data_IF_839943244604
#
_entry.id   IF_839943244604
#
_cell.length_a   1.000
_cell.length_b   1.000
_cell.length_c   1.000
_cell.angle_alpha   90.00
_cell.angle_beta   90.00
_cell.angle_gamma   90.00
#
_symmetry.space_group_name_H-M   'P 1'
#
loop_
_entity.id
_entity.type
_entity.pdbx_description
1 polymer ?
#
# COMPACT_ATOMS: atom_id res chain seq x y z
N UNK A 1 -3.57 31.30 49.80
CA UNK A 1 -2.40 31.17 49.42
C UNK A 1 -1.81 29.34 49.01
N UNK A 2 -1.23 28.97 50.32
CA UNK A 2 -0.85 27.47 50.25
C UNK A 2 -1.71 26.49 49.87
N UNK A 3 -3.10 26.26 50.51
CA UNK A 3 -4.30 25.55 50.38
C UNK A 3 -4.63 25.66 48.79
N UNK A 4 -4.70 26.68 47.94
CA UNK A 4 -4.91 26.82 46.82
C UNK A 4 -3.50 26.31 45.72
N UNK A 5 -2.62 26.62 46.22
CA UNK A 5 -1.27 25.77 45.87
C UNK A 5 -1.31 24.45 45.54
N UNK A 6 -1.67 23.86 46.63
CA UNK A 6 -2.04 22.05 47.22
C UNK A 6 -2.82 21.66 46.15
N UNK A 7 -3.70 22.29 46.13
CA UNK A 7 -5.13 21.52 45.51
C UNK A 7 -4.56 21.72 43.89
N UNK A 8 -4.20 22.90 43.32
CA UNK A 8 -3.91 22.74 42.08
C UNK A 8 -2.75 22.07 42.02
N UNK A 9 -1.75 21.34 42.64
CA UNK A 9 -0.65 20.62 42.16
C UNK A 9 -1.00 19.20 42.15
N UNK A 10 -2.14 18.77 42.87
CA UNK A 10 -2.41 17.45 43.33
C UNK A 10 -3.64 17.25 42.02
N UNK A 11 -4.32 18.03 41.60
CA UNK A 11 -5.09 18.20 40.06
C UNK A 11 -3.64 18.03 38.79
N UNK A 12 -2.89 18.85 39.08
CA UNK A 12 -2.08 18.62 37.85
C UNK A 12 -1.42 17.20 37.67
N UNK A 13 -1.26 16.57 38.50
CA UNK A 13 -0.66 15.41 39.04
C UNK A 13 -1.79 13.85 38.44
N UNK A 14 -2.97 14.51 38.96
CA UNK A 14 -3.91 13.35 38.34
C UNK A 14 -4.59 13.52 36.82
N UNK A 15 -3.91 14.50 36.41
CA UNK A 15 -4.35 14.98 35.01
C UNK A 15 -3.09 14.38 34.16
N UNK A 16 -2.09 14.55 34.63
CA UNK A 16 -0.69 13.46 34.02
C UNK A 16 -1.19 11.92 34.21
N UNK A 17 -1.81 11.59 35.05
CA UNK A 17 -1.91 10.29 35.13
C UNK A 17 -2.57 9.72 34.26
N UNK A 18 -3.72 10.54 34.38
CA UNK A 18 -5.32 10.27 33.47
C UNK A 18 -4.60 9.77 31.61
N UNK A 19 -3.71 11.16 31.61
CA UNK A 19 -2.89 11.26 30.39
C UNK A 19 -2.15 10.15 29.66
N UNK A 20 -1.31 9.94 30.54
CA UNK A 20 -0.27 8.64 30.55
C UNK A 20 -1.35 7.29 30.24
N UNK A 21 -2.29 7.26 30.98
CA UNK A 21 -3.22 5.83 31.03
C UNK A 21 -3.81 6.11 29.56
N UNK A 22 -4.23 7.45 29.11
CA UNK A 22 -4.55 7.12 27.74
C UNK A 22 -3.52 6.67 26.21
N UNK A 23 -2.47 7.54 26.38
CA UNK A 23 -1.68 6.94 25.88
C UNK A 23 -1.03 5.43 25.97
N UNK A 24 -1.07 5.15 27.09
CA UNK A 24 -1.10 3.09 26.91
C UNK A 24 -2.23 2.62 26.47
N UNK A 25 -2.91 2.80 26.76
CA UNK A 25 -4.52 1.98 26.21
C UNK A 25 -4.28 2.62 24.31
N UNK A 26 -4.44 3.65 23.69
CA UNK A 26 -4.21 4.21 22.62
C UNK A 26 -2.83 3.26 22.10
N UNK A 27 -1.41 3.38 22.60
CA UNK A 27 -0.18 2.45 22.52
C UNK A 27 -0.88 1.01 22.09
N UNK A 28 -1.33 0.21 23.30
CA UNK A 28 -1.64 -1.32 22.80
C UNK A 28 -2.80 -1.49 21.88
N UNK A 29 -3.93 -0.17 21.89
CA UNK A 29 -5.01 -0.63 20.91
C UNK A 29 -4.06 -0.44 19.80
N UNK A 30 -3.22 0.48 19.04
CA UNK A 30 -2.63 0.47 18.04
C UNK A 30 -1.86 -0.53 17.72
N UNK A 31 -0.87 -0.85 18.72
CA UNK A 31 -0.21 -2.35 18.22
C UNK A 31 -0.63 -3.29 17.87
N UNK A 32 -1.99 -3.58 18.66
CA UNK A 32 -2.76 -4.59 18.26
C UNK A 32 -3.32 -4.66 16.63
N UNK A 33 -3.49 -3.85 16.03
CA UNK A 33 -4.14 -3.18 15.09
C UNK A 33 -3.25 -3.26 13.80
N UNK A 34 -1.71 -2.97 14.01
CA UNK A 34 -0.85 -2.66 13.25
C UNK A 34 -0.51 -4.31 13.09
N UNK A 35 -0.07 -4.86 14.12
CA UNK A 35 0.84 -6.45 14.25
C UNK A 35 -0.34 -6.95 13.42
N UNK A 36 -1.31 -7.16 13.63
CA UNK A 36 -2.55 -7.83 12.97
C UNK A 36 -2.37 -7.86 11.76
N UNK A 37 -2.53 -6.61 11.08
CA UNK A 37 -2.43 -6.31 9.99
C UNK A 37 -1.19 -6.68 9.43
N UNK A 38 -0.21 -6.29 9.79
CA UNK A 38 1.25 -6.63 9.22
C UNK A 38 0.79 -8.32 9.14
N UNK A 39 0.18 -9.32 10.07
CA UNK A 39 0.63 -10.70 10.39
C UNK A 39 -0.37 -10.89 8.84
N UNK A 40 -1.30 -10.79 8.68
CA UNK A 40 -2.57 -10.99 7.25
C UNK A 40 -1.82 -10.72 6.35
N UNK A 41 -0.74 -9.69 5.94
CA UNK A 41 0.07 -8.93 4.79
C UNK A 41 1.07 -10.15 4.48
N UNK A 42 2.00 -10.38 5.97
CA UNK A 42 2.71 -11.47 5.25
C UNK A 42 2.22 -12.91 4.31
N UNK A 43 1.49 -13.44 5.37
CA UNK A 43 0.82 -14.63 4.97
C UNK A 43 -0.04 -14.27 3.42
N UNK A 44 -0.35 -13.26 3.29
CA UNK A 44 -1.09 -12.75 1.52
C UNK A 44 0.41 -13.37 0.91
N UNK A 45 1.38 -12.40 1.22
CA UNK A 45 3.29 -12.34 0.19
C UNK A 45 3.17 -13.73 0.36
N UNK A 46 3.09 -14.60 1.18
CA UNK A 46 3.81 -15.86 1.42
C UNK A 46 2.94 -16.95 0.20
N UNK A 47 2.10 -16.95 -0.14
CA UNK A 47 0.71 -17.35 -0.44
C UNK A 47 0.29 -16.95 -1.82
N UNK A 48 1.29 -15.67 -2.15
CA UNK A 48 0.42 -15.27 -3.85
C UNK A 48 1.29 -16.21 -4.62
N UNK A 49 0.01 -16.62 -5.44
CA UNK A 49 0.69 -17.26 -7.26
C UNK A 49 0.36 -16.77 -7.95
N UNK A 50 -0.99 -16.84 -8.24
CA UNK A 50 -1.99 -15.73 -9.22
C UNK A 50 -2.71 -14.68 -8.27
N UNK A 51 -3.11 -13.89 -9.06
CA UNK A 51 -3.72 -12.42 -9.09
C UNK A 51 -3.86 -11.58 -9.70
N UNK A 52 -4.73 -10.71 -10.10
CA UNK A 52 -4.93 -9.56 -10.26
C UNK A 52 -5.13 -8.01 -9.24
N UNK A 53 -3.79 -7.03 -9.56
CA UNK A 53 -3.83 -6.16 -8.81
C UNK A 53 -3.92 -4.75 -9.89
N UNK A 54 -4.57 -3.91 -9.04
CA UNK A 54 -5.04 -2.64 -9.76
C UNK A 54 -4.42 -1.20 -9.26
N UNK A 55 -3.63 -0.46 -9.49
CA UNK A 55 -3.44 1.01 -8.88
C UNK A 55 -4.09 1.92 -9.23
N UNK A 56 -4.82 2.91 -9.10
CA UNK A 56 -5.01 3.89 -9.81
C UNK A 56 -4.68 5.53 -8.79
N UNK A 57 -4.22 5.92 -9.78
CA UNK A 57 -3.48 7.67 -9.32
C UNK A 57 -4.40 8.87 -9.83
N UNK A 58 -5.18 9.56 -8.58
CA UNK A 58 -5.60 11.08 -9.02
C UNK A 58 -4.43 11.84 -8.63
N UNK A 59 -3.97 12.72 -9.88
CA UNK A 59 -3.52 14.44 -9.41
C UNK A 59 -4.62 15.32 -9.25
N UNK A 60 -4.01 16.06 -8.25
CA UNK A 60 -5.17 17.39 -8.34
C UNK A 60 -5.01 18.42 -8.98
N UNK A 61 -3.38 18.24 -9.80
CA UNK A 61 -2.62 19.44 -10.63
C UNK A 61 -2.07 19.28 -11.45
N UNK A 62 -2.63 19.95 -13.00
CA UNK A 62 -1.84 19.58 -14.35
C UNK A 62 -2.96 19.47 -15.48
N UNK A 63 -2.40 18.74 -16.58
CA UNK A 63 -2.91 18.32 -17.52
C UNK A 63 -3.34 16.65 -17.43
N UNK A 64 -1.96 15.83 -16.63
CA UNK A 64 -2.69 14.42 -16.43
C UNK A 64 -3.29 14.18 -15.30
N UNK A 65 -4.66 14.09 -15.52
CA UNK A 65 -5.92 13.54 -14.70
C UNK A 65 -5.47 12.71 -13.61
N UNK A 66 -5.36 11.47 -14.51
CA UNK A 66 -5.21 9.82 -13.91
C UNK A 66 -4.34 9.45 -14.44
N UNK A 67 -3.68 8.22 -13.64
CA UNK A 67 -3.21 7.10 -14.37
C UNK A 67 -3.12 5.82 -13.74
N UNK A 68 -3.71 4.79 -14.14
CA UNK A 68 -3.90 3.61 -13.87
C UNK A 68 -2.62 2.65 -14.12
N UNK A 69 -2.02 1.43 -13.28
CA UNK A 69 -1.67 0.86 -13.40
C UNK A 69 -2.74 -0.57 -13.19
N UNK A 70 -2.30 -1.55 -13.63
CA UNK A 70 -3.08 -3.44 -13.94
C UNK A 70 -1.91 -4.09 -14.02
N UNK A 71 -2.13 -5.15 -13.15
CA UNK A 71 -1.03 -6.03 -13.23
C UNK A 71 -1.73 -7.39 -13.11
N UNK A 72 -1.74 -8.35 -13.88
CA UNK A 72 -1.90 -9.92 -13.94
C UNK A 72 -0.65 -10.63 -13.65
N UNK A 73 -0.68 -11.52 -13.09
CA UNK A 73 0.33 -12.63 -12.39
C UNK A 73 -0.48 -13.90 -12.34
N UNK A 74 -0.15 -14.84 -13.23
CA UNK A 74 -0.41 -16.09 -13.59
C UNK A 74 1.01 -16.76 -13.78
N UNK A 75 1.19 -17.89 -13.15
CA UNK A 75 1.70 -19.25 -13.39
C UNK A 75 3.45 -18.55 -13.54
N UNK A 76 3.74 -17.38 -12.76
CA UNK A 76 5.25 -16.20 -12.51
C UNK A 76 5.36 -16.09 -13.80
N UNK A 77 4.23 -15.66 -14.93
CA UNK A 77 4.68 -14.52 -15.79
C UNK A 77 3.46 -13.25 -15.32
N UNK A 78 4.22 -12.39 -16.27
CA UNK A 78 3.43 -10.57 -15.30
C UNK A 78 2.98 -10.11 -16.46
N UNK A 79 2.03 -9.39 -16.57
CA UNK A 79 1.59 -8.36 -17.59
C UNK A 79 1.35 -7.27 -16.84
N UNK A 80 2.15 -5.95 -17.28
CA UNK A 80 1.38 -4.95 -16.56
C UNK A 80 1.20 -4.01 -17.73
N UNK A 81 -0.25 -3.51 -17.72
CA UNK A 81 -0.57 -2.53 -18.21
C UNK A 81 -0.53 -1.56 -18.05
N UNK A 82 -0.29 0.03 -18.35
CA UNK A 82 -0.23 1.39 -18.07
C UNK A 82 -0.91 2.54 -18.66
N UNK A 83 -2.39 2.80 -17.94
CA UNK A 83 -2.50 3.63 -18.53
C UNK A 83 -2.84 5.43 -18.00
N UNK A 84 -3.07 6.30 -19.31
CA UNK A 84 -2.41 7.69 -18.66
C UNK A 84 -3.90 8.37 -19.33
N UNK A 85 -4.43 9.17 -18.32
CA UNK A 85 -6.32 10.06 -18.73
C UNK A 85 -6.88 8.78 -19.31
N UNK A 86 -7.12 7.00 -18.56
CA UNK A 86 -7.95 5.95 -19.60
C UNK A 86 -7.32 5.14 -20.91
N UNK A 87 -6.82 6.02 -21.64
CA UNK A 87 -5.96 5.43 -22.36
C UNK A 87 -4.48 4.32 -22.30
N UNK A 88 -4.38 3.28 -22.97
CA UNK A 88 -3.48 3.00 -22.46
C UNK A 88 -2.07 3.19 -23.64
N UNK A 89 -0.92 3.43 -22.27
CA UNK A 89 -0.02 4.11 -22.88
C UNK A 89 1.28 3.10 -22.87
N UNK A 90 0.98 1.89 -22.40
CA UNK A 90 2.17 0.77 -22.34
C UNK A 90 1.97 -0.70 -21.91
N UNK A 91 2.51 -1.52 -22.68
CA UNK A 91 2.04 -3.08 -22.41
C UNK A 91 3.70 -3.72 -22.28
N UNK A 92 4.11 -4.34 -20.70
CA UNK A 92 4.84 -5.24 -20.17
C UNK A 92 4.81 -6.71 -20.07
N UNK A 93 5.24 -7.70 -20.62
CA UNK A 93 4.77 -8.92 -20.42
C UNK A 93 6.81 -9.47 -19.98
N UNK A 94 6.68 -10.22 -18.89
CA UNK A 94 7.53 -10.29 -18.05
C UNK A 94 7.29 -11.46 -17.20
N UNK A 95 8.17 -12.72 -17.99
CA UNK A 95 8.45 -14.52 -17.49
C UNK A 95 9.87 -14.76 -16.70
N UNK A 96 9.73 -14.56 -15.27
CA UNK A 96 10.28 -14.36 -14.52
C UNK A 96 11.13 -16.37 -14.00
N UNK A 97 10.76 -16.88 -14.67
CA UNK A 97 11.47 -18.22 -15.09
C UNK A 97 12.55 -18.06 -16.12
N UNK A 98 12.13 -17.48 -16.85
CA UNK A 98 13.03 -17.65 -18.00
C UNK A 98 14.07 -16.55 -18.01
N UNK A 99 13.45 -15.10 -17.38
CA UNK A 99 14.23 -13.75 -17.82
C UNK A 99 13.57 -12.76 -19.20
N UNK A 100 12.60 -13.75 -20.12
CA UNK A 100 11.98 -13.18 -20.87
C UNK A 100 11.40 -11.90 -20.98
N UNK A 101 11.44 -10.45 -21.49
CA UNK A 101 10.93 -9.57 -21.08
C UNK A 101 10.58 -8.79 -22.88
N UNK A 102 9.26 -8.31 -22.62
CA UNK A 102 8.50 -7.71 -23.94
C UNK A 102 7.70 -6.36 -23.23
N UNK A 103 8.23 -5.14 -23.74
CA UNK A 103 7.42 -3.86 -23.60
C UNK A 103 7.17 -3.65 -24.81
N UNK A 104 6.28 -2.95 -24.87
CA UNK A 104 5.29 -2.32 -25.89
C UNK A 104 4.48 -1.19 -25.61
N UNK A 105 4.64 -0.08 -26.75
CA UNK A 105 3.75 1.32 -26.44
C UNK A 105 2.39 0.99 -26.87
N UNK A 106 1.55 2.32 -26.54
CA UNK A 106 0.36 2.28 -27.29
C UNK A 106 0.33 1.45 -28.32
N UNK A 107 1.02 2.19 -29.23
CA UNK A 107 0.29 1.18 -31.16
C UNK A 107 0.87 -0.27 -30.94
N UNK A 108 1.14 -0.91 -30.08
CA UNK A 108 1.75 -2.40 -29.89
C UNK A 108 3.17 -2.36 -30.70
N UNK A 109 4.17 -1.29 -30.84
CA UNK A 109 5.89 -1.63 -31.39
C UNK A 109 6.39 -1.49 -30.01
N UNK A 110 7.88 -2.23 -30.53
CA UNK A 110 8.47 -2.96 -29.85
C UNK A 110 9.51 -1.97 -28.64
N UNK A 111 9.04 -1.58 -27.79
CA UNK A 111 9.94 -0.34 -26.77
C UNK A 111 11.29 -0.73 -26.60
N UNK A 112 12.64 0.19 -26.74
CA UNK A 112 13.51 -0.17 -26.21
C UNK A 112 14.29 -0.08 -24.05
N UNK A 113 13.51 -0.80 -23.43
CA UNK A 113 13.74 -0.61 -22.44
C UNK A 113 14.66 -1.77 -21.75
N UNK A 114 15.06 -1.35 -20.28
CA UNK A 114 15.85 -2.18 -19.64
C UNK A 114 14.54 -3.16 -18.78
N UNK A 115 15.10 -3.94 -18.37
CA UNK A 115 14.63 -5.17 -18.19
C UNK A 115 13.87 -4.81 -16.81
N UNK A 116 12.39 -4.76 -16.37
CA UNK A 116 12.10 -3.91 -15.05
C UNK A 116 11.69 -5.63 -14.38
N UNK A 117 12.47 -5.83 -13.64
CA UNK A 117 12.63 -7.39 -12.65
C UNK A 117 11.08 -6.69 -11.41
N UNK A 118 11.04 -5.01 -11.28
CA UNK A 118 10.21 -5.11 -9.98
C UNK A 118 8.79 -5.49 -9.93
N UNK A 119 8.39 -5.86 -11.11
CA UNK A 119 6.88 -5.78 -11.81
C UNK A 119 6.82 -7.39 -10.80
N UNK A 120 7.75 -7.83 -10.50
CA UNK A 120 6.72 -8.99 -9.55
C UNK A 120 6.45 -8.74 -8.00
N UNK A 121 6.93 -7.22 -7.73
CA UNK A 121 6.96 -6.41 -6.55
C UNK A 121 6.18 -5.58 -6.60
N UNK A 122 4.83 -5.13 -7.46
CA UNK A 122 4.27 -4.00 -7.43
C UNK A 122 3.23 -4.03 -6.44
N UNK A 123 2.60 -5.25 -6.52
CA UNK A 123 1.41 -5.58 -5.36
C UNK A 123 2.57 -4.96 -3.80
N UNK A 124 3.14 -4.83 -3.92
CA UNK A 124 3.77 -4.34 -2.45
C UNK A 124 2.83 -3.65 -1.90
N UNK A 125 2.68 -2.51 -2.92
CA UNK A 125 2.25 -1.25 -2.63
C UNK A 125 1.19 -1.28 -1.54
N UNK A 126 0.65 -2.26 -1.59
CA UNK A 126 -1.30 -2.46 -1.04
C UNK A 126 -0.79 -2.80 0.74
N UNK A 127 0.44 -3.27 0.80
CA UNK A 127 0.93 -3.88 1.92
C UNK A 127 1.61 -3.08 2.83
N UNK A 128 1.31 -2.87 3.53
CA UNK A 128 1.38 -1.88 4.99
C UNK A 128 3.25 -2.24 5.11
N UNK A 129 3.57 -3.64 4.90
CA UNK A 129 4.50 -4.01 5.00
C UNK A 129 5.61 -3.39 3.61
N UNK A 130 5.10 -3.04 2.29
CA UNK A 130 5.55 -2.75 1.12
C UNK A 130 7.04 -1.84 1.09
N UNK A 131 6.28 -0.47 1.92
CA UNK A 131 6.96 0.68 2.29
C UNK A 131 7.90 0.49 3.36
N UNK A 132 7.65 -0.62 4.30
CA UNK A 132 8.50 -1.03 5.46
C UNK A 132 9.74 -1.74 5.53
N UNK A 133 10.14 -2.45 4.27
CA UNK A 133 11.04 -3.48 3.64
C UNK A 133 12.47 -2.50 3.42
N UNK A 134 12.16 -1.24 2.85
CA UNK A 134 13.33 -0.50 1.94
C UNK A 134 14.39 -0.31 3.47
N UNK A 135 13.62 -0.05 4.62
CA UNK A 135 14.21 0.69 5.55
C UNK A 135 15.21 -0.01 6.38
N UNK A 136 15.58 -1.71 6.26
CA UNK A 136 15.98 -2.66 7.02
C UNK A 136 15.78 -2.50 8.43
N UNK A 137 14.81 -1.85 8.71
CA UNK A 137 14.35 -1.70 10.48
C UNK A 137 13.44 -2.74 11.16
N UNK A 138 14.22 -3.10 12.02
CA UNK A 138 12.82 -4.29 12.99
C UNK A 138 12.05 -3.82 13.72
N UNK A 139 11.64 -2.11 13.80
CA UNK A 139 10.50 -1.74 14.28
C UNK A 139 9.50 -1.04 13.55
N UNK A 140 9.00 -0.80 12.46
CA UNK A 140 8.22 -0.63 11.56
C UNK A 140 6.88 -0.14 12.33
N UNK A 141 6.15 -1.55 13.25
CA UNK A 141 5.24 -1.32 13.83
C UNK A 141 5.46 -0.49 14.69
N UNK A 142 6.14 0.01 15.50
CA UNK A 142 6.65 0.87 16.42
C UNK A 142 6.63 2.14 16.27
N UNK A 143 6.87 2.44 14.63
CA UNK A 143 7.04 3.76 14.12
C UNK A 143 5.49 3.81 13.49
N UNK A 144 4.29 3.39 13.55
CA UNK A 144 3.59 3.71 13.28
C UNK A 144 2.38 3.88 14.47
N UNK A 145 2.75 2.52 15.51
CA UNK A 145 2.38 2.72 16.70
C UNK A 145 2.52 3.83 17.41
N UNK A 146 3.94 4.72 17.53
CA UNK A 146 4.17 5.85 18.41
C UNK A 146 3.90 6.89 17.43
N UNK A 147 3.46 6.85 15.90
CA UNK A 147 3.11 7.84 14.94
C UNK A 147 1.55 8.37 15.42
N UNK A 148 1.14 7.53 15.48
CA UNK A 148 -0.36 7.51 15.88
C UNK A 148 -0.96 7.34 17.67
N UNK A 149 0.19 7.35 18.30
CA UNK A 149 -0.33 7.37 20.18
C UNK A 149 -0.55 8.82 20.31
N UNK A 150 -0.62 9.96 20.06
CA UNK A 150 -0.96 11.49 20.40
C UNK A 150 -2.28 11.54 19.15
N UNK A 151 -2.56 11.23 18.11
CA UNK A 151 -3.04 10.75 17.10
C UNK A 151 -4.16 9.27 16.76
N UNK A 152 -4.83 8.83 17.80
CA UNK A 152 -5.07 7.71 17.27
C UNK A 152 -5.71 6.63 16.39
N UNK A 153 -5.28 5.62 15.56
CA UNK A 153 -5.90 4.98 14.36
C UNK A 153 -7.56 5.16 14.84
N UNK A 154 -7.67 5.57 13.75
CA UNK A 154 -9.74 5.17 13.94
C UNK A 154 -9.96 4.56 12.80
N UNK A 155 -11.27 4.57 12.51
CA UNK A 155 -12.26 4.07 11.78
C UNK A 155 -13.11 4.78 10.92
N UNK A 156 -13.33 4.69 9.61
CA UNK A 156 -13.94 5.42 8.15
C UNK A 156 -14.06 3.79 7.40
N UNK A 157 -15.83 4.03 6.70
CA UNK A 157 -16.25 3.04 5.69
C UNK A 157 -15.50 1.95 5.73
N UNK A 158 -15.50 1.22 6.82
CA UNK A 158 -14.70 -0.40 6.75
C UNK A 158 -13.45 -0.38 7.00
N UNK A 159 -13.01 1.17 6.60
CA UNK A 159 -11.06 0.95 6.97
C UNK A 159 -10.82 1.06 8.70
N UNK A 160 -9.38 1.06 8.56
CA UNK A 160 -8.60 1.64 9.75
C UNK A 160 -7.85 3.27 9.06
N UNK A 161 -7.84 4.04 9.68
CA UNK A 161 -7.43 5.05 8.98
C UNK A 161 -5.91 5.74 9.99
N UNK A 162 -5.02 5.40 9.67
CA UNK A 162 -3.48 5.47 10.09
C UNK A 162 -2.78 6.73 9.33
N UNK A 163 -2.27 7.39 10.46
CA UNK A 163 -1.38 8.30 9.75
C UNK A 163 -0.12 7.99 9.29
N UNK A 164 0.37 8.21 8.65
CA UNK A 164 1.48 7.44 7.83
C UNK A 164 2.70 8.37 6.83
N UNK A 165 3.89 8.60 7.45
CA UNK A 165 5.28 9.39 6.65
C UNK A 165 4.10 11.13 6.72
N UNK A 166 3.96 11.67 5.70
CA UNK A 166 3.30 12.66 5.36
C UNK A 166 1.84 12.35 4.63
N UNK A 167 0.77 11.16 4.98
CA UNK A 167 -0.20 11.14 4.16
C UNK A 167 -0.91 10.48 5.33
N UNK A 168 -1.82 9.65 4.69
CA UNK A 168 -3.30 8.96 5.56
C UNK A 168 -3.59 7.68 4.67
N UNK A 169 -3.48 6.72 5.09
CA UNK A 169 -3.47 5.05 4.27
C UNK A 169 -4.86 4.72 5.43
N UNK A 170 -5.47 4.37 4.58
CA UNK A 170 -7.21 3.09 4.76
C UNK A 170 -6.50 2.13 4.58
N UNK A 171 -6.82 1.13 5.38
CA UNK A 171 -6.41 -0.45 5.09
C UNK A 171 -7.56 -0.86 6.08
N UNK A 172 -8.03 -1.53 4.89
CA UNK A 172 -10.00 -2.95 4.54
C UNK A 172 -9.05 -3.49 5.98
N UNK A 173 -10.35 -3.31 6.79
CA UNK A 173 -10.66 -4.28 8.55
C UNK A 173 -10.73 -5.72 8.18
N UNK A 174 -11.31 -6.55 6.60
CA UNK A 174 -11.09 -7.74 6.73
C UNK A 174 -9.95 -8.27 5.47
N UNK A 175 -9.79 -7.45 4.78
CA UNK A 175 -8.40 -8.26 4.26
C UNK A 175 -6.78 -7.20 4.66
N UNK A 176 -7.00 -6.46 5.56
CA UNK A 176 -5.87 -5.93 6.14
C UNK A 176 -5.07 -5.48 4.78
N UNK A 177 -5.59 -4.96 3.51
CA UNK A 177 -4.86 -4.19 2.46
C UNK A 177 -5.05 -2.77 2.35
N UNK A 178 -4.00 -2.20 2.44
CA UNK A 178 -4.27 -0.50 1.98
C UNK A 178 -4.95 -0.50 0.67
N UNK A 179 -6.16 0.02 0.79
CA UNK A 179 -7.25 0.76 0.14
C UNK A 179 -6.98 2.03 -1.05
N UNK A 180 -6.37 2.81 -0.08
CA UNK A 180 -6.32 3.82 -0.53
C UNK A 180 -5.30 4.86 0.57
N UNK A 181 -4.41 5.53 -0.26
CA UNK A 181 -3.25 6.43 0.11
C UNK A 181 -3.37 7.72 -0.59
N UNK A 182 -3.46 8.97 0.87
CA UNK A 182 -4.10 10.20 0.88
C UNK A 182 -2.78 11.03 1.09
N UNK A 183 -1.74 11.69 0.14
CA UNK A 183 -0.54 12.72 0.65
C UNK A 183 -0.53 13.79 -0.14
N UNK A 184 -0.87 14.46 0.18
CA UNK A 184 -0.88 16.23 -0.25
C UNK A 184 -2.26 16.04 -1.48
N UNK A 185 -1.84 16.40 -2.83
CA UNK A 185 -2.44 16.51 -3.91
C UNK A 185 -2.47 15.09 -4.68
N UNK A 186 -2.13 13.92 -4.46
CA UNK A 186 -2.05 12.66 -5.09
C UNK A 186 -3.10 11.88 -4.07
N UNK A 187 -3.54 11.04 -4.54
CA UNK A 187 -4.71 10.12 -4.44
C UNK A 187 -4.44 8.79 -4.95
N UNK A 188 -3.92 7.80 -3.92
CA UNK A 188 -3.69 6.45 -4.45
C UNK A 188 -4.99 5.89 -4.28
N UNK A 189 -5.46 4.76 -5.17
CA UNK A 189 -6.50 3.55 -4.96
C UNK A 189 -5.75 2.64 -5.41
N UNK A 190 -6.16 1.14 -4.52
CA UNK A 190 -5.53 -0.22 -4.57
C UNK A 190 -6.84 -1.23 -4.56
N UNK A 191 -6.44 -1.91 -5.67
CA UNK A 191 -7.06 -3.07 -5.81
C UNK A 191 -6.49 -4.80 -6.03
N UNK A 192 -7.26 -5.60 -5.54
CA UNK A 192 -6.17 -7.16 -5.18
C UNK A 192 -6.98 -7.63 -4.96
N UNK A 193 -7.01 -8.56 -6.22
CA UNK A 193 -8.07 -10.38 -6.24
C UNK A 193 -6.78 -11.72 -6.58
N UNK A 194 -7.05 -12.38 -5.65
CA UNK A 194 -6.35 -13.90 -5.67
C UNK A 194 -7.44 -14.75 -6.70
N UNK A 195 -6.26 -15.56 -7.42
CA UNK A 195 -6.64 -16.47 -8.11
C UNK A 195 -8.05 -16.03 -9.19
N UNK A 196 -7.93 -14.99 -9.24
CA UNK A 196 -8.46 -14.29 -10.42
C UNK A 196 -8.39 -14.60 -11.83
N UNK A 197 -6.93 -14.73 -12.11
CA UNK A 197 -6.19 -14.71 -13.89
C UNK A 197 -6.16 -15.79 -13.88
N UNK A 198 -6.15 -16.17 -14.94
CA UNK A 198 -5.82 -17.20 -16.14
C UNK A 198 -4.88 -17.02 -17.09
N UNK A 199 -4.57 -18.49 -17.65
CA UNK A 199 -3.42 -18.34 -18.89
C UNK A 199 -3.51 -17.12 -19.95
N UNK A 200 -4.80 -16.94 -20.12
CA UNK A 200 -5.35 -16.03 -21.60
C UNK A 200 -5.16 -15.06 -21.22
N UNK A 201 -5.26 -14.52 -20.03
CA UNK A 201 -4.98 -12.99 -18.97
C UNK A 201 -3.20 -12.40 -19.43
N UNK A 202 -2.45 -13.83 -19.17
CA UNK A 202 -0.97 -13.13 -19.34
C UNK A 202 -0.13 -14.03 -21.12
N UNK A 203 -1.05 -13.86 -22.00
CA UNK A 203 -0.53 -14.34 -23.21
C UNK A 203 0.67 -13.51 -23.60
N UNK A 204 1.72 -14.49 -24.36
CA UNK A 204 2.69 -13.99 -24.44
C UNK A 204 2.41 -13.05 -25.92
N UNK A 205 2.80 -11.56 -25.83
CA UNK A 205 2.33 -10.64 -27.11
C UNK A 205 3.11 -11.19 -28.45
N UNK A 206 2.57 -11.01 -29.09
CA UNK A 206 2.87 -11.53 -31.40
C UNK A 206 3.79 -10.20 -31.22
N UNK A 207 5.07 -10.36 -31.14
CA UNK A 207 5.88 -9.34 -31.85
C UNK A 207 5.72 -9.65 -33.29
N UNK A 208 4.92 -8.99 -34.68
CA UNK A 208 5.19 -9.30 -35.78
C UNK A 208 7.17 -8.87 -36.23
N UNK A 209 7.91 -10.19 -35.74
CA UNK A 209 9.28 -10.80 -36.65
C UNK A 209 8.96 -12.28 -37.31
N UNK A 210 8.57 -12.06 -38.16
CA UNK A 210 8.34 -13.32 -39.23
C UNK A 210 8.71 -12.90 -40.55
#
# INVERSE_FOLDING_TARGET
MKKVLKVTGIVVVILIGLFLIFILINGIRNYSIVSNIMKENKKFSDSLENYYFERNQEMNMGKIKSTKTEIYCYDEIYVRKSFINEDISSEEWYNSRTGEYIAMDEAGNLMNQEVDEEIKNDYRDILLMGDLKENKMTNAIWQVVLHNIIRPITTENECYVISYNEGTVYVDKDTSFIKQYLAGDVNLYYFIEKDSVGSEDVEKPITEEE
#
